data_IF_059374211929
#
_entry.id   IF_059374211929
#
_cell.length_a   1.000
_cell.length_b   1.000
_cell.length_c   1.000
_cell.angle_alpha   90.00
_cell.angle_beta   90.00
_cell.angle_gamma   90.00
#
_symmetry.space_group_name_H-M   'P 1'
#
loop_
_entity.id
_entity.type
_entity.pdbx_description
1 polymer ?
#
# COMPACT_ATOMS: atom_id res chain seq x y z
N UNK A 1 15.23 -13.22 10.28
CA UNK A 1 13.72 -13.91 10.50
C UNK A 1 12.50 -13.08 9.32
N UNK A 2 12.99 -13.06 8.39
CA UNK A 2 12.48 -12.03 7.53
C UNK A 2 10.93 -12.28 6.81
N UNK A 3 10.46 -13.21 6.94
CA UNK A 3 8.81 -13.75 6.56
C UNK A 3 8.05 -13.04 7.23
N UNK A 4 8.63 -12.94 8.61
CA UNK A 4 7.33 -12.50 9.79
C UNK A 4 7.17 -10.43 9.35
N UNK A 5 7.97 -9.67 8.49
CA UNK A 5 8.19 -9.02 8.27
C UNK A 5 7.08 -8.24 6.86
N UNK A 6 6.45 -9.34 5.80
CA UNK A 6 5.95 -9.39 4.77
C UNK A 6 4.97 -10.23 4.75
N UNK A 7 4.72 -11.53 4.73
CA UNK A 7 3.79 -12.37 4.86
C UNK A 7 3.00 -12.66 6.42
N UNK A 8 3.72 -12.50 7.41
CA UNK A 8 3.44 -13.40 8.70
C UNK A 8 2.40 -12.61 9.30
N UNK A 9 2.95 -11.18 9.01
CA UNK A 9 2.25 -10.35 9.67
C UNK A 9 0.87 -9.68 9.60
N UNK A 10 0.61 -9.92 7.86
CA UNK A 10 -0.82 -9.92 7.25
C UNK A 10 -1.46 -11.09 7.59
N UNK A 11 -1.59 -12.28 7.88
CA UNK A 11 -2.25 -13.58 7.81
C UNK A 11 -2.59 -13.40 9.62
N UNK A 12 -1.20 -12.57 10.17
CA UNK A 12 -1.74 -12.56 11.91
C UNK A 12 -3.15 -11.47 11.78
N UNK A 13 -2.99 -9.97 11.14
CA UNK A 13 -3.77 -8.97 11.24
C UNK A 13 -5.32 -10.05 10.86
N UNK A 14 -5.15 -10.50 9.84
CA UNK A 14 -6.65 -11.26 9.18
C UNK A 14 -7.09 -12.32 10.47
N UNK A 15 -6.34 -13.42 10.87
CA UNK A 15 -6.62 -13.87 11.54
C UNK A 15 -7.11 -13.68 13.37
N UNK A 16 -6.06 -12.39 13.31
CA UNK A 16 -6.38 -11.63 14.39
C UNK A 16 -8.25 -10.93 14.47
N UNK A 17 -8.23 -10.29 13.56
CA UNK A 17 -9.85 -9.67 13.04
C UNK A 17 -10.67 -10.48 13.01
N UNK A 18 -10.46 -11.96 12.85
CA UNK A 18 -11.72 -13.32 12.84
C UNK A 18 -12.03 -13.56 14.25
N UNK A 19 -10.89 -13.77 14.84
CA UNK A 19 -11.02 -14.23 16.27
C UNK A 19 -11.79 -13.26 17.25
N UNK A 20 -11.68 -12.04 17.00
CA UNK A 20 -12.43 -10.40 17.84
C UNK A 20 -13.59 -10.87 16.97
N UNK A 21 -13.76 -11.04 15.90
CA UNK A 21 -15.54 -11.28 15.35
C UNK A 21 -16.27 -12.54 16.31
N UNK A 22 -15.33 -13.26 16.55
CA UNK A 22 -15.57 -14.65 17.16
C UNK A 22 -16.15 -14.29 18.20
N UNK A 23 -15.17 -13.78 18.85
CA UNK A 23 -15.80 -12.96 20.61
C UNK A 23 -16.70 -12.21 20.98
N UNK A 24 -17.12 -11.60 19.60
CA UNK A 24 -18.23 -10.42 19.44
C UNK A 24 -19.24 -11.32 19.15
N UNK A 25 -19.53 -13.06 18.80
CA UNK A 25 -20.60 -13.14 18.57
C UNK A 25 -21.15 -13.11 17.28
N UNK A 26 -20.16 -13.23 16.18
CA UNK A 26 -20.06 -12.78 15.02
C UNK A 26 -19.41 -13.74 13.72
N UNK A 27 -19.78 -14.00 12.71
CA UNK A 27 -19.37 -15.47 12.05
C UNK A 27 -17.71 -14.89 12.18
N UNK A 28 -16.90 -16.50 12.82
CA UNK A 28 -15.38 -16.01 12.13
C UNK A 28 -14.70 -16.20 10.80
N UNK A 29 -15.49 -16.80 10.23
CA UNK A 29 -15.54 -16.95 8.75
C UNK A 29 -15.70 -16.33 7.74
N UNK A 30 -16.92 -15.07 8.07
CA UNK A 30 -17.20 -14.09 7.53
C UNK A 30 -16.11 -13.22 7.02
N UNK A 31 -15.85 -12.74 9.11
CA UNK A 31 -15.01 -11.52 8.77
C UNK A 31 -13.65 -11.96 8.56
N UNK A 32 -12.81 -13.48 8.51
CA UNK A 32 -11.75 -13.95 8.01
C UNK A 32 -11.85 -13.92 6.46
N UNK A 33 -12.85 -13.88 5.51
CA UNK A 33 -13.22 -14.11 4.14
C UNK A 33 -12.70 -11.90 4.21
N UNK A 34 -13.97 -11.26 4.51
CA UNK A 34 -13.71 -10.05 4.77
C UNK A 34 -12.23 -9.27 4.79
N UNK A 35 -11.57 -9.77 5.77
CA UNK A 35 -9.75 -9.52 6.26
C UNK A 35 -9.35 -9.62 5.23
N UNK A 36 -9.26 -11.41 4.54
CA UNK A 36 -8.32 -11.55 3.40
C UNK A 36 -8.52 -10.30 2.40
N UNK A 37 -9.65 -9.95 1.96
CA UNK A 37 -9.96 -9.41 0.48
C UNK A 37 -9.16 -8.26 0.61
N UNK A 38 -9.29 -7.51 1.98
CA UNK A 38 -9.08 -6.03 2.42
C UNK A 38 -7.97 -5.66 1.75
N UNK A 39 -7.12 -6.23 1.97
CA UNK A 39 -5.05 -5.91 1.40
C UNK A 39 -5.15 -6.14 -0.65
N UNK A 40 -5.95 -7.01 -0.84
CA UNK A 40 -6.21 -6.80 -2.25
C UNK A 40 -6.29 -5.35 -3.13
N UNK A 41 -7.86 -5.49 -2.29
CA UNK A 41 -8.68 -4.29 -3.11
C UNK A 41 -8.05 -3.16 -2.92
N UNK A 42 -7.25 -2.60 -1.38
CA UNK A 42 -6.49 -1.69 -0.93
C UNK A 42 -5.65 -1.12 -2.47
N UNK A 43 -4.64 -2.45 -2.37
CA UNK A 43 -3.19 -2.30 -3.49
C UNK A 43 -3.83 -1.80 -4.73
N UNK A 44 -5.42 -3.05 -4.88
CA UNK A 44 -6.08 -2.57 -6.60
C UNK A 44 -6.60 -1.00 -6.50
N UNK A 45 -7.03 -0.62 -5.15
CA UNK A 45 -7.30 0.87 -5.51
C UNK A 45 -5.93 1.68 -4.99
N UNK A 46 -5.04 1.29 -4.60
CA UNK A 46 -3.78 2.43 -5.22
C UNK A 46 -3.27 2.07 -6.42
N UNK A 47 -3.23 0.95 -7.09
CA UNK A 47 -2.90 0.80 -8.75
C UNK A 47 -3.87 1.70 -9.69
N UNK A 48 -4.98 1.55 -9.20
CA UNK A 48 -5.79 2.46 -10.07
C UNK A 48 -5.89 4.14 -9.87
N UNK A 49 -5.46 4.34 -8.46
CA UNK A 49 -5.60 5.89 -8.43
C UNK A 49 -4.94 6.53 -7.64
N UNK A 50 -3.73 5.76 -7.25
CA UNK A 50 -2.61 6.01 -6.26
C UNK A 50 -1.39 7.17 -7.55
N UNK A 51 -2.09 7.85 -8.67
CA UNK A 51 -1.44 8.65 -9.61
C UNK A 51 -1.81 9.99 -8.64
N UNK A 52 -0.48 10.33 -7.47
CA UNK A 52 -0.61 11.87 -7.32
C UNK A 52 -0.02 12.76 -7.68
N UNK A 53 -0.87 13.63 -7.89
CA UNK A 53 -0.63 14.94 -9.06
C UNK A 53 0.45 15.49 -8.89
N UNK A 54 0.84 15.52 -6.96
CA UNK A 54 2.19 16.70 -6.12
C UNK A 54 3.46 15.81 -6.62
N UNK A 55 3.35 14.17 -6.73
CA UNK A 55 4.40 12.96 -7.20
C UNK A 55 5.17 13.65 -8.90
N UNK A 56 3.55 13.97 -9.25
CA UNK A 56 4.00 14.39 -11.07
C UNK A 56 4.44 15.69 -11.00
N UNK A 57 3.98 16.41 -10.39
CA UNK A 57 4.98 18.21 -10.34
C UNK A 57 6.30 18.14 -9.78
N UNK A 58 6.32 16.95 -8.78
CA UNK A 58 7.75 17.18 -8.23
C UNK A 58 8.48 16.58 -9.62
N UNK A 59 8.42 16.03 -10.01
CA UNK A 59 9.05 14.79 -11.43
C UNK A 59 9.53 16.18 -12.08
N UNK A 60 8.53 16.47 -12.64
CA UNK A 60 8.71 17.76 -13.72
C UNK A 60 9.35 18.82 -12.97
N UNK A 61 9.47 19.20 -11.94
CA UNK A 61 10.68 20.32 -11.38
C UNK A 61 11.93 20.06 -11.19
N UNK A 62 12.12 18.06 -10.96
CA UNK A 62 13.73 17.65 -10.92
C UNK A 62 14.45 17.67 -12.35
N UNK A 63 13.20 17.53 -13.28
CA UNK A 63 13.43 17.53 -14.73
C UNK A 63 14.15 18.64 -15.34
N UNK A 64 13.25 19.79 -15.20
CA UNK A 64 13.53 21.20 -15.36
C UNK A 64 15.06 21.56 -14.80
N UNK A 65 15.15 21.12 -13.76
CA UNK A 65 16.25 21.31 -13.05
C UNK A 65 17.56 20.81 -13.91
N UNK A 66 17.62 19.51 -14.22
CA UNK A 66 18.80 18.66 -14.51
C UNK A 66 19.04 19.57 -15.80
N UNK A 67 17.74 19.63 -17.03
CA UNK A 67 17.75 20.30 -17.95
C UNK A 67 18.33 21.83 -17.85
N UNK A 68 18.14 22.73 -16.95
CA UNK A 68 18.74 23.77 -16.58
C UNK A 68 20.29 23.66 -16.48
N UNK A 69 21.02 22.39 -15.33
CA UNK A 69 21.58 22.31 -15.11
C UNK A 69 22.97 22.02 -16.27
N UNK A 70 22.00 21.21 -17.40
CA UNK A 70 22.51 21.05 -18.48
C UNK A 70 22.55 21.64 -19.37
N UNK A 71 22.19 22.79 -19.87
CA UNK A 71 21.96 24.17 -20.29
C UNK A 71 23.01 24.89 -19.69
N UNK A 72 23.00 25.21 -18.27
CA UNK A 72 24.67 26.09 -17.76
C UNK A 72 25.84 25.12 -18.39
N UNK A 73 25.72 23.86 -18.63
CA UNK A 73 26.94 23.33 -19.26
C UNK A 73 27.96 23.26 -17.78
N UNK A 74 27.35 22.61 -16.25
CA UNK A 74 27.78 22.64 -14.97
C UNK A 74 28.44 21.05 -14.78
N UNK A 75 28.20 20.29 -16.14
CA UNK A 75 28.02 18.67 -15.76
C UNK A 75 28.88 18.28 -16.96
#
# INVERSE_FOLDING_TARGET
MDWALTGGSWLAIVSLNAAVAGALGRSRLNWFIISIFLAPIASFLLMCFGRSEAHEHAHQRAIAELERERAAGLR
#
